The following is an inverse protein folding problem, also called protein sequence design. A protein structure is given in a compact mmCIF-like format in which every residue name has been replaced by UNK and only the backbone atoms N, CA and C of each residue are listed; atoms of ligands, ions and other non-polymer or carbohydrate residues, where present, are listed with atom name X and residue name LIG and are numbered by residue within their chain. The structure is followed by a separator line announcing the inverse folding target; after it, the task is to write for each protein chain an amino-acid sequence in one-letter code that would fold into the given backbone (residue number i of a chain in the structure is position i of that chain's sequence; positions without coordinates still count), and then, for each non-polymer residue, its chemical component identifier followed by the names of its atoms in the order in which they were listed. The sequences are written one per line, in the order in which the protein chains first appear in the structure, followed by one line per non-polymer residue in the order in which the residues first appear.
data_IF_273170901188
#
_entry.id   IF_273170901188
#
_cell.length_a   1.000
_cell.length_b   1.000
_cell.length_c   1.000
_cell.angle_alpha   90.00
_cell.angle_beta   90.00
_cell.angle_gamma   90.00
#
_symmetry.space_group_name_H-M   'P 1'
#
loop_
_entity.id
_entity.type
_entity.pdbx_description
1 polymer ?
#
# COMPACT_ATOMS: atom_id res chain seq x y z
N UNK A 1 29.00 21.37 5.56
CA UNK A 1 29.79 20.83 4.71
C UNK A 1 29.65 19.22 4.83
N UNK A 2 28.98 18.56 4.37
CA UNK A 2 28.63 17.29 3.55
C UNK A 2 30.32 16.54 2.65
N UNK A 3 31.01 15.65 3.36
CA UNK A 3 31.69 15.49 2.22
C UNK A 3 30.84 13.74 1.76
N UNK A 4 31.35 13.78 0.31
CA UNK A 4 31.14 12.56 -0.40
C UNK A 4 31.06 11.41 -0.13
N UNK A 5 30.09 10.58 -0.38
CA UNK A 5 30.13 9.03 0.23
C UNK A 5 31.11 8.09 -0.82
N UNK A 6 31.77 7.39 -0.89
CA UNK A 6 32.40 6.60 -1.50
C UNK A 6 31.90 5.30 -2.05
N UNK A 7 31.28 4.94 -3.13
CA UNK A 7 30.87 4.00 -3.23
C UNK A 7 31.90 3.06 -4.30
N UNK A 8 32.74 2.26 -3.02
CA UNK A 8 33.51 1.09 -3.85
C UNK A 8 32.83 -0.28 -4.05
N UNK A 9 33.18 -0.76 -5.69
CA UNK A 9 32.47 -1.96 -6.12
C UNK A 9 33.20 -2.66 -5.52
N UNK A 10 33.41 -3.74 -4.16
CA UNK A 10 33.84 -5.07 -4.02
C UNK A 10 33.54 -5.33 -3.14
N UNK A 11 32.32 -6.40 -2.86
CA UNK A 11 32.78 -7.30 -1.65
C UNK A 11 31.44 -8.60 -1.33
N UNK A 12 30.08 -7.91 -1.71
CA UNK A 12 28.96 -8.47 -1.22
C UNK A 12 28.18 -9.57 -2.15
N UNK A 13 28.70 -9.12 -3.76
CA UNK A 13 28.18 -9.79 -4.69
C UNK A 13 28.58 -11.65 -5.00
N UNK A 14 30.13 -11.71 -4.63
CA UNK A 14 30.37 -12.91 -4.49
C UNK A 14 29.60 -14.02 -3.86
N UNK A 15 29.88 -13.04 -2.62
CA UNK A 15 29.43 -13.84 -1.58
C UNK A 15 27.62 -14.90 -2.09
N UNK A 16 26.82 -13.86 -2.28
CA UNK A 16 25.45 -14.08 -2.93
C UNK A 16 25.46 -15.51 -3.76
N UNK A 17 26.43 -15.61 -5.11
CA UNK A 17 26.23 -16.81 -5.84
C UNK A 17 26.90 -17.84 -5.22
N UNK A 18 27.78 -18.20 -4.61
CA UNK A 18 28.13 -19.19 -3.51
C UNK A 18 26.93 -20.12 -2.96
N UNK A 19 25.30 -19.41 -2.96
CA UNK A 19 24.39 -19.88 -2.00
C UNK A 19 23.38 -20.60 -2.72
N UNK A 20 23.29 -20.16 -4.03
CA UNK A 20 23.18 -20.71 -5.00
C UNK A 20 23.29 -22.23 -6.38
N UNK A 21 24.57 -22.03 -5.91
CA UNK A 21 25.59 -23.20 -6.47
C UNK A 21 25.06 -25.03 -5.35
N UNK A 22 24.94 -24.54 -4.30
CA UNK A 22 24.57 -26.31 -3.52
C UNK A 22 23.41 -26.51 -3.95
N UNK A 23 23.22 -27.24 -4.86
CA UNK A 23 22.41 -27.71 -5.50
C UNK A 23 21.69 -29.19 -4.58
N UNK A 24 20.41 -29.27 -4.51
CA UNK A 24 20.11 -30.54 -3.32
C UNK A 24 20.68 -32.07 -4.31
N UNK A 25 21.56 -33.03 -3.23
CA UNK A 25 21.79 -33.72 -3.19
C UNK A 25 20.45 -34.86 -2.98
N UNK A 26 20.10 -35.52 -4.54
CA UNK A 26 19.18 -36.46 -4.50
C UNK A 26 19.64 -37.55 -3.81
N UNK A 27 18.53 -38.00 -2.71
CA UNK A 27 18.30 -39.02 -2.04
C UNK A 27 17.42 -39.80 -2.65
N UNK A 28 18.26 -40.91 -3.09
CA UNK A 28 18.01 -42.15 -3.95
C UNK A 28 16.61 -43.00 -2.63
N UNK A 29 15.77 -43.21 -2.34
CA UNK A 29 14.78 -43.74 -1.86
C UNK A 29 14.79 -44.97 -1.70
N UNK A 30 15.98 -45.79 -0.59
CA UNK A 30 15.88 -47.36 -0.51
C UNK A 30 14.97 -47.41 -0.07
N UNK A 31 14.22 -48.84 -0.78
CA UNK A 31 13.10 -49.78 -1.14
C UNK A 31 13.30 -50.64 0.21
N UNK A 32 12.83 -50.72 1.62
CA UNK A 32 12.99 -51.85 2.34
C UNK A 32 11.65 -51.93 2.55
N UNK A 33 11.35 -52.93 1.77
CA UNK A 33 10.24 -54.22 2.19
C UNK A 33 9.96 -54.24 3.76
N UNK A 34 9.28 -53.92 4.72
CA UNK A 34 9.14 -54.26 5.58
C UNK A 34 7.45 -54.49 5.80
N UNK A 35 7.24 -55.63 5.15
CA UNK A 35 5.52 -56.11 5.19
C UNK A 35 5.59 -56.61 6.73
N UNK A 36 5.46 -55.53 7.87
CA UNK A 36 4.59 -55.38 9.02
C UNK A 36 3.20 -55.33 9.06
N UNK A 37 2.27 -56.01 9.22
CA UNK A 37 1.33 -56.26 9.12
C UNK A 37 0.66 -55.05 10.50
N UNK A 38 0.70 -53.75 10.63
CA UNK A 38 -0.08 -52.90 11.81
C UNK A 38 -1.54 -53.51 12.06
N UNK A 39 -1.22 -53.64 12.99
CA UNK A 39 -2.51 -54.29 13.90
C UNK A 39 -3.32 -52.53 13.55
N UNK A 40 -4.49 -52.17 13.11
CA UNK A 40 -4.87 -51.18 12.97
C UNK A 40 -5.36 -50.72 14.46
N UNK A 41 -5.33 -49.82 15.55
CA UNK A 41 -5.63 -49.30 16.30
C UNK A 41 -6.74 -48.30 16.25
N UNK A 42 -7.74 -48.52 17.06
CA UNK A 42 -8.69 -47.39 16.36
C UNK A 42 -8.12 -46.70 16.77
N UNK A 43 -8.24 -45.21 15.68
CA UNK A 43 -8.37 -44.34 14.93
C UNK A 43 -7.77 -43.27 16.39
N UNK A 44 -6.65 -42.48 16.65
CA UNK A 44 -6.40 -41.89 17.20
C UNK A 44 -5.31 -41.10 16.55
N UNK A 45 -5.60 -40.65 15.16
CA UNK A 45 -4.95 -39.65 14.48
C UNK A 45 -5.87 -38.68 13.86
N UNK A 46 -5.28 -37.61 13.28
CA UNK A 46 -6.17 -36.68 12.70
C UNK A 46 -7.54 -36.92 11.75
N UNK A 47 -8.47 -36.71 11.91
CA UNK A 47 -9.43 -36.87 10.78
C UNK A 47 -9.38 -36.22 9.32
N UNK A 48 -8.58 -37.21 8.71
CA UNK A 48 -7.68 -36.56 7.06
C UNK A 48 -8.85 -36.21 6.42
N UNK A 49 -9.99 -37.03 6.17
CA UNK A 49 -11.24 -36.45 5.97
C UNK A 49 -11.89 -35.43 5.95
N UNK A 50 -11.58 -34.99 7.11
CA UNK A 50 -12.67 -33.79 7.68
C UNK A 50 -11.48 -32.52 7.55
N UNK A 51 -10.48 -32.84 7.71
CA UNK A 51 -9.40 -31.89 7.46
C UNK A 51 -9.12 -31.45 6.00
N UNK A 52 -9.28 -32.48 4.90
CA UNK A 52 -9.57 -32.21 3.36
C UNK A 52 -10.92 -31.26 3.15
N UNK A 53 -11.68 -31.92 3.50
CA UNK A 53 -12.84 -30.98 3.72
C UNK A 53 -13.06 -29.64 3.96
N UNK A 54 -12.41 -29.26 5.00
CA UNK A 54 -11.87 -28.09 5.72
C UNK A 54 -11.09 -27.00 4.29
N UNK A 55 -9.68 -27.85 4.07
CA UNK A 55 -8.95 -27.41 3.22
C UNK A 55 -9.19 -26.96 1.83
N UNK A 56 -10.64 -28.08 1.16
CA UNK A 56 -11.37 -27.64 0.41
C UNK A 56 -12.03 -26.26 0.34
N UNK A 57 -12.94 -26.17 1.25
CA UNK A 57 -13.98 -25.51 1.71
C UNK A 57 -13.10 -23.63 2.12
N UNK A 58 -12.08 -23.69 2.52
CA UNK A 58 -10.98 -22.68 2.80
C UNK A 58 -9.95 -22.19 1.49
N UNK A 59 -9.42 -23.08 0.51
CA UNK A 59 -8.52 -22.97 -0.52
C UNK A 59 -8.49 -21.75 -0.72
N UNK A 60 -9.30 -21.20 -1.27
CA UNK A 60 -9.36 -19.54 -2.26
C UNK A 60 -8.53 -18.44 -1.12
N UNK A 61 -8.92 -18.46 0.62
CA UNK A 61 -8.72 -18.12 1.04
C UNK A 61 -7.04 -18.47 2.27
N UNK A 62 -6.59 -19.52 2.36
CA UNK A 62 -5.94 -20.55 2.61
C UNK A 62 -4.47 -20.37 1.13
N UNK A 63 -4.98 -20.37 0.16
CA UNK A 63 -3.93 -20.45 -0.91
C UNK A 63 -3.06 -19.01 -0.98
N UNK A 64 -3.16 -17.95 -0.76
CA UNK A 64 -2.60 -16.84 -0.79
C UNK A 64 -1.82 -16.78 0.57
N UNK A 65 -2.20 -17.26 1.73
CA UNK A 65 -1.90 -17.27 2.52
C UNK A 65 -0.05 -17.38 2.54
N UNK A 66 0.89 -16.42 2.87
CA UNK A 66 2.38 -16.76 3.03
C UNK A 66 2.95 -17.04 4.27
N UNK A 67 2.23 -17.87 5.39
CA UNK A 67 2.58 -18.17 6.40
C UNK A 67 1.54 -19.34 7.24
N UNK A 68 1.77 -20.21 8.05
CA UNK A 68 0.44 -20.92 8.67
C UNK A 68 -0.02 -20.27 9.66
N UNK A 69 0.69 -18.85 10.53
CA UNK A 69 -0.06 -18.03 11.20
C UNK A 69 -1.42 -17.42 10.67
N UNK A 70 -1.13 -17.05 9.69
CA UNK A 70 -2.10 -16.12 8.81
C UNK A 70 -3.42 -17.17 8.43
N UNK A 71 -2.92 -18.42 7.86
CA UNK A 71 -4.09 -19.54 8.23
C UNK A 71 -4.64 -19.66 9.16
N UNK A 72 -3.88 -20.00 10.85
CA UNK A 72 -4.36 -19.55 12.19
C UNK A 72 -5.03 -18.45 12.70
N UNK A 73 -4.73 -17.30 11.96
CA UNK A 73 -5.55 -16.00 12.29
C UNK A 73 -7.19 -16.08 11.77
N UNK A 74 -6.70 -16.74 10.07
CA UNK A 74 -8.31 -16.82 9.26
C UNK A 74 -9.57 -17.89 10.13
N UNK A 75 -8.60 -19.25 10.69
CA UNK A 75 -9.11 -20.30 11.40
C UNK A 75 -10.21 -19.80 12.64
N UNK A 76 -9.74 -18.62 13.22
CA UNK A 76 -9.63 -18.03 14.85
C UNK A 76 -10.67 -16.63 14.27
N UNK A 77 -10.72 -16.20 13.37
CA UNK A 77 -12.07 -15.23 12.47
C UNK A 77 -13.09 -16.01 12.13
N UNK A 78 -12.74 -16.88 11.76
CA UNK A 78 -13.90 -17.96 11.58
C UNK A 78 -14.82 -18.34 12.69
N UNK A 79 -14.33 -18.47 13.69
CA UNK A 79 -14.51 -19.18 15.63
C UNK A 79 -14.68 -20.04 15.45
N UNK A 80 -13.20 -20.76 15.13
CA UNK A 80 -12.97 -22.40 15.77
C UNK A 80 -12.35 -22.25 16.86
N UNK A 81 -13.35 -22.88 18.15
CA UNK A 81 -12.79 -23.46 19.33
C UNK A 81 -11.36 -24.53 19.03
N UNK A 82 -11.44 -24.33 20.38
CA UNK A 82 -10.01 -25.21 20.90
C UNK A 82 -10.68 -26.77 21.06
N UNK A 83 -11.78 -26.73 21.60
CA UNK A 83 -12.67 -28.37 21.78
C UNK A 83 -12.71 -28.37 20.29
N UNK A 84 -13.07 -27.95 19.42
CA UNK A 84 -13.94 -28.04 17.91
C UNK A 84 -12.82 -29.07 17.18
N UNK A 85 -11.62 -28.11 17.49
CA UNK A 85 -10.28 -28.45 16.75
C UNK A 85 -10.08 -29.71 17.53
N UNK A 86 -9.51 -30.10 19.12
CA UNK A 86 -9.54 -31.32 18.85
C UNK A 86 -10.09 -32.46 18.80
N UNK A 87 -11.64 -32.36 18.82
CA UNK A 87 -12.60 -33.32 18.93
C UNK A 87 -12.89 -33.76 17.10
N UNK A 88 -13.07 -32.71 16.33
CA UNK A 88 -13.71 -32.61 14.68
C UNK A 88 -12.48 -33.09 14.10
N UNK A 89 -10.84 -32.05 14.45
CA UNK A 89 -9.93 -32.72 13.33
C UNK A 89 -8.71 -33.44 14.25
N UNK A 90 -8.87 -33.76 15.28
CA UNK A 90 -7.65 -34.71 15.53
C UNK A 90 -6.40 -33.90 15.87
N UNK A 91 -6.05 -32.21 16.13
CA UNK A 91 -5.29 -31.73 16.42
C UNK A 91 -5.22 -30.96 17.34
N UNK A 92 -3.90 -30.62 18.04
CA UNK A 92 -4.10 -30.58 19.70
C UNK A 92 -4.02 -29.05 19.72
N UNK A 93 -3.62 -27.98 18.92
CA UNK A 93 -4.25 -26.73 18.85
C UNK A 93 -4.70 -26.20 17.38
N UNK A 94 -5.19 -24.82 17.37
CA UNK A 94 -5.63 -23.99 15.97
C UNK A 94 -4.29 -24.33 15.49
N UNK A 95 -2.88 -23.78 15.88
CA UNK A 95 -1.46 -23.64 14.95
C UNK A 95 -1.38 -25.29 14.48
N UNK A 96 -1.49 -26.21 14.90
CA UNK A 96 -1.12 -27.69 14.51
C UNK A 96 -2.30 -27.88 13.14
N UNK A 97 -3.22 -27.59 13.49
CA UNK A 97 -4.49 -27.25 12.60
C UNK A 97 -4.06 -26.63 11.14
N UNK A 98 -3.86 -25.56 11.33
CA UNK A 98 -3.23 -24.46 10.48
C UNK A 98 -1.83 -24.87 9.63
N UNK A 99 -1.10 -25.03 10.41
CA UNK A 99 0.13 -25.96 9.73
C UNK A 99 -0.46 -26.81 8.55
N UNK A 100 -1.11 -27.99 9.08
CA UNK A 100 -1.80 -29.22 8.29
C UNK A 100 -2.26 -28.59 7.42
N UNK A 101 -3.04 -27.40 7.28
CA UNK A 101 -3.90 -26.44 6.37
C UNK A 101 -3.02 -25.91 5.13
N UNK A 102 -1.89 -25.40 5.69
CA UNK A 102 -1.08 -24.57 5.16
C UNK A 102 -0.31 -25.84 4.18
N UNK A 103 0.11 -26.80 4.42
CA UNK A 103 0.53 -27.94 3.44
C UNK A 103 0.17 -28.37 2.71
N UNK A 104 -1.25 -28.57 3.12
CA UNK A 104 -2.12 -29.40 2.03
C UNK A 104 -3.13 -28.57 1.03
N UNK A 105 -3.10 -27.25 1.09
CA UNK A 105 -3.38 -26.53 0.27
C UNK A 105 -2.93 -25.77 -0.57
N UNK A 106 -2.67 -25.94 -1.91
CA UNK A 106 -1.63 -25.29 -2.95
C UNK A 106 -1.24 -23.99 -2.94
N UNK A 107 -0.16 -23.25 -2.81
CA UNK A 107 -0.25 -21.40 -3.17
C UNK A 107 -0.63 -20.76 -4.18
N UNK A 108 -1.52 -19.95 -4.31
CA UNK A 108 -1.85 -19.57 -5.15
C UNK A 108 -1.58 -17.80 -4.86
N UNK A 109 -0.76 -17.22 -5.99
CA UNK A 109 -0.60 -15.56 -5.67
C UNK A 109 -1.16 -15.21 -6.42
N UNK A 110 -2.30 -14.40 -6.18
CA UNK A 110 -3.01 -13.95 -6.79
C UNK A 110 -2.33 -12.01 -7.05
N UNK A 111 -2.63 -11.64 -8.18
CA UNK A 111 -1.94 -10.78 -8.41
C UNK A 111 -2.75 -9.05 -7.81
N UNK A 112 -1.86 -8.62 -6.95
CA UNK A 112 -2.72 -7.64 -6.85
C UNK A 112 -3.66 -6.02 -7.54
N UNK A 113 -4.74 -6.17 -7.19
CA UNK A 113 -5.17 -4.88 -8.13
C UNK A 113 -4.57 -3.98 -8.36
N UNK A 114 -4.07 -3.43 -9.29
CA UNK A 114 -2.98 -2.35 -10.10
C UNK A 114 -3.21 -1.15 -9.29
N UNK A 115 -2.50 -0.69 -8.21
CA UNK A 115 -2.14 0.98 -8.17
C UNK A 115 -2.63 1.56 -8.35
N UNK A 116 -3.08 2.58 -8.44
CA UNK A 116 -3.20 4.35 -8.59
C UNK A 116 -1.59 4.68 -9.43
N UNK A 117 -0.98 4.89 -10.46
CA UNK A 117 0.10 4.88 -11.07
C UNK A 117 0.16 6.81 -10.38
N UNK A 118 1.87 7.13 -9.62
CA UNK A 118 1.69 8.45 -8.71
C UNK A 118 2.53 9.20 -10.15
N UNK A 119 2.87 9.02 -11.14
CA UNK A 119 3.12 9.41 -12.11
C UNK A 119 2.61 9.75 -13.36
N UNK A 120 1.78 9.28 -13.31
CA UNK A 120 0.79 9.20 -14.58
C UNK A 120 0.46 10.85 -14.93
N UNK A 121 0.94 11.58 -16.51
CA UNK A 121 0.82 12.67 -16.18
C UNK A 121 -1.11 13.11 -16.46
N UNK A 122 -1.11 14.32 -15.57
CA UNK A 122 -2.39 14.93 -16.14
C UNK A 122 -1.99 16.54 -16.75
N UNK A 123 -2.41 16.60 -17.88
CA UNK A 123 -2.09 17.13 -18.85
C UNK A 123 -2.73 18.35 -18.38
N UNK A 124 -4.21 18.29 -17.94
CA UNK A 124 -4.88 19.18 -17.40
C UNK A 124 -4.35 20.16 -16.44
N UNK A 125 -3.69 19.64 -15.10
CA UNK A 125 -3.46 19.95 -13.87
C UNK A 125 -2.16 20.87 -14.69
N UNK A 126 -1.50 19.65 -15.61
CA UNK A 126 -0.27 20.85 -16.20
C UNK A 126 -0.31 22.03 -16.57
N UNK A 127 -1.42 22.25 -17.52
CA UNK A 127 -1.86 23.32 -18.50
C UNK A 127 -2.50 24.67 -17.44
N UNK A 128 -3.06 23.90 -16.35
CA UNK A 128 -3.88 24.83 -15.49
C UNK A 128 -3.04 25.68 -14.25
N UNK A 129 -1.79 24.97 -14.28
CA UNK A 129 -0.78 25.02 -13.32
C UNK A 129 0.40 25.98 -14.55
N UNK A 130 0.20 25.98 -15.61
CA UNK A 130 0.88 26.82 -16.27
C UNK A 130 0.41 28.24 -16.61
N UNK A 131 -0.68 28.44 -17.20
CA UNK A 131 -1.61 29.38 -17.03
C UNK A 131 -1.63 30.01 -15.60
N UNK A 132 -1.88 29.37 -14.50
CA UNK A 132 -1.53 30.28 -13.04
C UNK A 132 -0.28 30.76 -13.16
N UNK A 133 1.14 30.08 -13.14
CA UNK A 133 1.84 30.59 -13.16
C UNK A 133 2.47 32.11 -13.87
N UNK A 134 1.86 31.83 -15.70
CA UNK A 134 1.52 32.73 -16.57
C UNK A 134 0.89 34.29 -16.02
N UNK A 135 0.04 34.24 -15.26
CA UNK A 135 -0.67 35.33 -14.70
C UNK A 135 0.26 36.77 -14.23
N UNK A 136 1.00 36.23 -13.01
CA UNK A 136 1.81 37.48 -13.15
C UNK A 136 2.52 38.89 -13.87
N UNK A 137 3.11 37.41 -15.24
CA UNK A 137 3.43 38.20 -16.27
C UNK A 137 2.35 38.83 -16.68
N UNK A 138 1.12 38.28 -17.35
CA UNK A 138 -0.06 39.09 -17.93
C UNK A 138 -0.44 39.81 -17.09
N UNK A 139 -0.75 40.00 -15.82
CA UNK A 139 -0.84 41.69 -15.37
C UNK A 139 0.20 42.40 -15.81
N UNK A 140 1.55 42.20 -15.77
CA UNK A 140 2.61 42.91 -16.13
C UNK A 140 2.31 43.89 -17.52
N UNK A 141 1.81 42.82 -17.83
CA UNK A 141 1.57 43.23 -19.66
C UNK A 141 0.15 44.63 -19.83
N UNK A 142 -0.62 43.98 -18.92
CA UNK A 142 -2.04 44.57 -19.10
C UNK A 142 -2.01 45.94 -18.29
N UNK A 143 -1.14 46.18 -17.23
CA UNK A 143 -1.20 47.37 -16.18
C UNK A 143 -0.06 48.13 -16.82
N UNK A 144 1.35 47.55 -17.31
CA UNK A 144 1.77 48.20 -17.41
C UNK A 144 2.15 49.48 -18.48
N UNK A 145 1.12 49.75 -19.27
CA UNK A 145 0.99 51.29 -19.55
C UNK A 145 0.11 52.06 -18.86
N UNK A 146 -0.71 51.68 -17.92
CA UNK A 146 -1.27 52.42 -16.68
C UNK A 146 -0.32 52.82 -15.51
N UNK A 147 1.05 52.30 -15.66
CA UNK A 147 2.08 52.76 -14.87
C UNK A 147 2.59 54.06 -14.80
N UNK A 148 2.17 54.70 -13.54
CA UNK A 148 3.09 55.86 -13.44
C UNK A 148 4.05 56.12 -12.19
N UNK A 149 5.54 56.25 -12.55
CA UNK A 149 6.66 55.99 -11.23
C UNK A 149 6.30 57.00 -10.40
N UNK A 150 6.30 56.74 -9.45
CA UNK A 150 6.21 57.82 -8.32
C UNK A 150 4.75 57.42 -7.47
N UNK A 151 3.68 57.75 -8.41
CA UNK A 151 2.51 57.62 -7.76
C UNK A 151 1.37 56.23 -7.36
N UNK A 152 2.24 55.14 -7.80
CA UNK A 152 1.13 54.19 -7.30
C UNK A 152 1.87 53.14 -6.55
N UNK A 153 3.39 53.36 -5.99
CA UNK A 153 4.03 52.59 -5.02
C UNK A 153 3.17 52.19 -4.25
N UNK A 154 2.53 53.23 -2.70
CA UNK A 154 1.59 52.57 -2.15
C UNK A 154 0.45 51.92 -1.98
N UNK A 155 -0.33 52.41 -3.23
CA UNK A 155 -1.12 51.35 -3.96
C UNK A 155 -1.14 49.60 -4.41
N UNK A 156 0.26 49.60 -4.31
CA UNK A 156 0.71 48.10 -4.82
C UNK A 156 1.12 47.44 -3.49
N UNK A 157 1.19 48.30 -2.30
CA UNK A 157 2.01 47.91 -1.14
C UNK A 157 0.98 46.94 -0.53
N UNK A 158 -0.23 47.99 -0.59
CA UNK A 158 -1.56 47.80 -0.02
C UNK A 158 -2.01 46.40 -0.37
N UNK A 159 -2.14 46.54 -2.02
CA UNK A 159 -2.56 45.65 -2.58
C UNK A 159 -1.95 44.02 -2.41
N UNK A 160 -0.45 44.27 -2.09
CA UNK A 160 0.30 42.94 -1.76
C UNK A 160 -0.17 42.63 -0.72
N UNK A 161 -0.20 43.86 0.86
CA UNK A 161 -0.70 43.06 1.70
C UNK A 161 -1.92 42.31 1.86
N UNK A 162 -2.77 43.11 1.24
CA UNK A 162 -4.81 42.46 0.83
C UNK A 162 -4.39 40.78 0.16
N UNK A 163 -3.68 40.49 -1.06
CA UNK A 163 -3.34 39.93 -1.51
C UNK A 163 -3.02 38.90 -0.76
N UNK A 164 -1.92 38.98 -0.22
CA UNK A 164 -0.84 37.86 0.86
C UNK A 164 -2.45 37.43 1.75
N UNK A 165 -2.85 38.33 3.24
CA UNK A 165 -3.91 38.11 4.06
C UNK A 165 -4.93 37.09 3.25
N UNK A 166 -5.57 37.45 2.13
CA UNK A 166 -6.48 37.18 1.74
C UNK A 166 -5.71 35.41 1.20
N UNK A 167 -4.75 35.38 0.78
CA UNK A 167 -4.54 33.98 0.17
C UNK A 167 -4.32 33.11 1.09
N UNK A 168 -4.12 33.54 2.29
CA UNK A 168 -3.42 32.86 3.48
C UNK A 168 -4.75 32.15 4.37
N UNK A 169 -5.64 33.27 4.45
CA UNK A 169 -6.73 33.07 4.79
C UNK A 169 -7.76 32.36 4.33
N UNK A 170 -7.88 32.23 2.84
CA UNK A 170 -8.15 31.42 1.60
C UNK A 170 -7.87 29.68 1.70
N UNK A 171 -6.52 30.23 1.78
CA UNK A 171 -5.59 28.52 1.85
C UNK A 171 -6.06 27.80 3.33
N UNK A 172 -5.71 28.41 4.66
CA UNK A 172 -6.17 28.20 5.43
C UNK A 172 -7.63 27.01 5.33
N UNK A 173 -8.98 27.94 5.04
CA UNK A 173 -10.02 27.75 4.76
C UNK A 173 -10.33 26.32 4.18
N UNK A 174 -9.60 26.43 2.97
CA UNK A 174 -9.30 25.55 1.86
C UNK A 174 -8.95 24.22 2.64
N UNK A 175 -7.67 24.13 3.61
CA UNK A 175 -7.21 22.79 4.07
C UNK A 175 -8.12 22.39 5.35
N UNK A 176 -8.94 23.36 5.59
CA UNK A 176 -9.56 22.87 6.88
C UNK A 176 -10.87 22.16 6.21
N UNK A 177 -11.18 22.36 5.11
CA UNK A 177 -12.34 21.52 3.94
C UNK A 177 -11.96 20.21 3.09
N UNK A 178 -10.54 20.08 3.22
CA UNK A 178 -10.25 18.40 2.84
C UNK A 178 -10.59 17.89 4.22
N UNK A 179 -11.00 18.35 4.91
CA UNK A 179 -11.48 16.69 6.62
C UNK A 179 -13.14 16.26 5.55
N UNK A 180 -13.71 17.58 4.84
CA UNK A 180 -14.88 17.09 4.20
C UNK A 180 -15.13 16.72 2.95
N UNK A 181 -13.56 16.58 2.55
CA UNK A 181 -13.30 15.76 1.00
C UNK A 181 -13.03 17.06 0.10
N UNK A 182 -12.06 16.68 -0.85
CA UNK A 182 -11.60 17.37 -1.92
C UNK A 182 -12.64 18.59 -2.86
N UNK A 183 -13.91 17.92 -3.12
CA UNK A 183 -14.73 19.12 -3.91
C UNK A 183 -14.85 20.14 -3.13
N UNK A 184 -15.21 20.13 -1.59
CA UNK A 184 -15.28 21.53 -0.49
C UNK A 184 -14.21 22.29 -0.44
N UNK A 185 -13.52 21.57 -0.80
CA UNK A 185 -11.74 22.12 -0.38
C UNK A 185 -12.20 23.49 -1.96
N UNK A 186 -11.97 22.30 -3.34
CA UNK A 186 -11.92 23.17 -4.76
C UNK A 186 -12.98 24.15 -4.71
N UNK A 187 -14.01 23.90 -4.02
CA UNK A 187 -15.57 24.96 -4.24
C UNK A 187 -14.97 26.13 -3.19
N UNK A 188 -14.48 25.99 -2.46
CA UNK A 188 -13.93 27.21 -1.44
C UNK A 188 -13.21 28.05 -2.10
N UNK A 189 -11.64 27.26 -3.05
CA UNK A 189 -10.83 28.04 -3.51
C UNK A 189 -11.54 28.56 -5.01
N UNK A 190 -12.79 28.03 -5.48
CA UNK A 190 -13.45 28.10 -6.97
C UNK A 190 -14.18 30.11 -6.18
N UNK A 191 -14.47 29.96 -5.74
CA UNK A 191 -15.25 30.98 -5.00
C UNK A 191 -14.75 32.19 -4.30
N UNK A 192 -12.84 32.00 -3.83
CA UNK A 192 -12.44 32.83 -3.02
C UNK A 192 -11.25 33.31 -3.61
N UNK A 193 -10.85 32.79 -4.86
CA UNK A 193 -9.84 33.25 -5.79
C UNK A 193 -10.17 34.18 -6.44
N UNK A 194 -11.92 34.96 -6.76
CA UNK A 194 -12.13 35.91 -7.95
C UNK A 194 -11.90 37.10 -6.99
N UNK A 195 -12.94 36.41 -5.94
CA UNK A 195 -13.23 37.36 -5.01
C UNK A 195 -11.74 38.07 -4.46
N UNK A 196 -10.55 37.53 -3.96
CA UNK A 196 -9.29 38.17 -3.97
C UNK A 196 -8.94 38.69 -4.78
N UNK A 197 -9.23 38.31 -5.83
CA UNK A 197 -8.56 39.42 -7.12
C UNK A 197 -9.63 40.72 -7.44
N UNK A 198 -10.73 40.48 -7.16
CA UNK A 198 -11.23 42.13 -6.80
C UNK A 198 -10.98 42.90 -5.68
N UNK A 199 -10.70 42.61 -4.76
CA UNK A 199 -10.52 43.05 -3.82
C UNK A 199 -8.82 43.49 -3.60
N UNK A 200 -7.66 43.15 -4.21
CA UNK A 200 -6.55 43.26 -4.50
C UNK A 200 -6.20 44.05 -5.75
#
# INVERSE_FOLDING_TARGET
MSGPLSLEPGGAEQDTLAIRLAGPRRLRPRRTDDSTLALRLPRLGPDEEEISRLAAELADRIGPAVHPYEVAALLEAEGLSADVIRHRYGHPNLFSLASALYERVPRTFPEPAPASDPWRPDHVRCLLRGVLFALPGLAYLLAGPLWRPGTHVSALVVAGIVSWAWGQALGHRAHLRMTTGRREAGRTLLTGAPVGAVLA
#
